data_IF_970143659704
#
_entry.id   IF_970143659704
#
_cell.length_a   1.000
_cell.length_b   1.000
_cell.length_c   1.000
_cell.angle_alpha   90.00
_cell.angle_beta   90.00
_cell.angle_gamma   90.00
#
_symmetry.space_group_name_H-M   'P 1'
#
loop_
_entity.id
_entity.type
_entity.pdbx_description
1 polymer ?
#
# COMPACT_ATOMS: atom_id res chain seq x y z
N UNK A 1 -6.40 3.38 6.30
CA UNK A 1 -5.27 2.86 6.12
C UNK A 1 -4.28 3.90 7.29
N UNK A 2 -4.13 4.97 6.94
CA UNK A 2 -2.77 5.50 7.92
C UNK A 2 -2.85 5.05 9.70
N UNK A 3 -3.98 5.04 9.89
CA UNK A 3 -3.96 4.38 11.65
C UNK A 3 -3.34 3.13 11.57
N UNK A 4 -3.86 2.35 10.78
CA UNK A 4 -2.97 0.99 10.59
C UNK A 4 -1.33 0.57 10.64
N UNK A 5 -0.75 2.16 9.52
CA UNK A 5 0.27 2.48 9.50
C UNK A 5 0.92 2.77 11.02
N UNK A 6 0.44 3.46 11.27
CA UNK A 6 0.76 4.32 12.22
C UNK A 6 0.98 3.16 13.70
N UNK A 7 0.32 2.53 13.91
CA UNK A 7 -0.26 1.82 15.04
C UNK A 7 0.88 -0.15 14.94
N UNK A 8 1.46 0.18 13.29
CA UNK A 8 2.39 -1.01 13.46
C UNK A 8 1.59 -2.31 13.61
N UNK A 9 0.18 -2.27 13.20
CA UNK A 9 -0.82 -3.70 13.78
C UNK A 9 -0.99 -4.27 12.26
N UNK A 10 -0.15 -5.55 12.33
CA UNK A 10 -0.08 -6.88 11.30
C UNK A 10 -1.39 -6.89 11.00
N UNK A 11 -2.39 -7.36 12.13
CA UNK A 11 -3.67 -7.46 11.73
C UNK A 11 -4.54 -6.21 10.95
N UNK A 12 -4.33 -4.91 11.60
CA UNK A 12 -5.34 -4.19 10.61
C UNK A 12 -4.34 -3.92 9.52
N UNK A 13 -3.12 -4.07 9.23
CA UNK A 13 -2.54 -3.84 8.03
C UNK A 13 -3.08 -5.05 6.94
N UNK A 14 -2.94 -6.25 7.35
CA UNK A 14 -3.65 -7.89 6.79
C UNK A 14 -4.81 -7.15 6.46
N UNK A 15 -5.71 -6.59 7.14
CA UNK A 15 -7.09 -6.62 6.45
C UNK A 15 -7.24 -5.81 5.55
N UNK A 16 -6.17 -4.65 4.94
CA UNK A 16 -6.32 -3.88 4.08
C UNK A 16 -5.91 -4.18 2.76
N UNK A 17 -4.88 -5.47 2.58
CA UNK A 17 -4.57 -6.12 1.66
C UNK A 17 -5.50 -7.64 1.22
N UNK A 18 -6.08 -7.74 -0.03
CA UNK A 18 -6.53 -8.66 -0.34
C UNK A 18 -5.75 -9.97 -0.47
N UNK A 19 -6.28 -11.30 0.23
CA UNK A 19 -5.00 -12.72 0.23
C UNK A 19 -4.41 -12.72 -1.15
N UNK A 20 -4.32 -12.57 -2.25
CA UNK A 20 -3.77 -12.61 -3.43
C UNK A 20 -3.14 -11.70 -3.85
N UNK A 21 -3.20 -10.78 -3.07
CA UNK A 21 -2.45 -9.25 -3.47
C UNK A 21 -0.62 -8.98 -3.56
N UNK A 22 -0.53 -8.81 -4.89
CA UNK A 22 0.63 -8.34 -5.32
C UNK A 22 1.08 -6.68 -5.20
N UNK A 23 2.56 -6.59 -4.93
CA UNK A 23 2.96 -5.36 -5.27
C UNK A 23 4.09 -5.13 -6.45
N UNK A 24 4.01 -4.63 -7.15
CA UNK A 24 5.25 -4.62 -8.43
C UNK A 24 5.84 -3.40 -8.05
N UNK A 25 7.44 -4.01 -7.61
CA UNK A 25 8.52 -3.27 -8.04
C UNK A 25 9.44 -3.26 -8.93
N UNK A 26 10.57 -2.58 -8.72
CA UNK A 26 11.73 -2.41 -10.42
C UNK A 26 12.12 -3.79 -10.39
N UNK A 27 12.19 -4.59 -9.10
CA UNK A 27 13.12 -6.01 -9.22
C UNK A 27 12.06 -7.06 -9.21
N UNK A 28 11.22 -7.06 -9.35
CA UNK A 28 10.01 -8.05 -9.77
C UNK A 28 8.88 -8.19 -8.61
N UNK A 29 8.16 -8.76 -8.02
CA UNK A 29 6.86 -8.67 -7.29
C UNK A 29 6.78 -8.78 -5.44
N UNK A 30 6.27 -8.49 -5.44
CA UNK A 30 6.05 -8.63 -3.43
C UNK A 30 4.65 -9.14 -2.80
N UNK A 31 4.81 -9.96 -2.38
CA UNK A 31 3.58 -10.35 -1.66
C UNK A 31 2.84 -9.35 -0.70
N UNK A 32 1.60 -10.13 0.07
CA UNK A 32 1.11 -9.47 1.07
C UNK A 32 2.04 -9.02 2.28
N UNK A 33 2.43 -10.47 2.52
CA UNK A 33 3.16 -10.38 3.90
C UNK A 33 4.82 -9.75 3.68
N UNK A 34 5.28 -10.08 2.73
CA UNK A 34 6.28 -8.77 2.28
C UNK A 34 5.78 -7.56 2.29
N UNK A 35 5.19 -7.22 2.04
CA UNK A 35 4.68 -5.69 2.08
C UNK A 35 3.69 -5.07 3.54
N UNK A 36 3.60 -5.95 4.28
CA UNK A 36 3.58 -5.79 5.64
C UNK A 36 4.31 -6.26 6.72
N UNK A 37 5.35 -6.74 6.29
CA UNK A 37 6.91 -6.84 6.82
C UNK A 37 7.26 -5.71 6.65
N UNK A 38 7.66 -4.84 5.33
CA UNK A 38 8.48 -3.85 5.27
C UNK A 38 7.83 -2.53 6.28
N UNK A 39 6.11 -2.40 6.30
CA UNK A 39 5.81 -1.41 7.24
C UNK A 39 6.42 -1.28 8.73
N UNK A 40 6.34 -3.13 8.86
CA UNK A 40 6.25 -3.23 10.19
C UNK A 40 7.77 -3.37 10.72
N UNK A 41 8.91 -3.38 9.84
CA UNK A 41 10.57 -3.34 10.16
C UNK A 41 10.38 -2.10 10.36
N UNK A 42 9.66 -1.12 10.14
CA UNK A 42 9.95 0.59 10.38
C UNK A 42 9.82 0.60 12.07
N UNK A 43 10.69 1.46 12.55
CA UNK A 43 10.45 1.19 14.15
C UNK A 43 9.03 2.33 14.22
N UNK A 44 8.09 1.92 15.62
CA UNK A 44 6.98 3.01 16.00
C UNK A 44 7.54 4.40 15.96
N UNK A 45 8.76 4.53 16.46
CA UNK A 45 9.21 6.11 16.52
C UNK A 45 9.29 6.83 15.47
N UNK A 46 9.67 6.08 14.28
CA UNK A 46 10.02 6.98 13.04
C UNK A 46 8.39 6.79 12.32
N UNK A 47 7.98 7.78 11.68
CA UNK A 47 6.88 8.16 10.83
C UNK A 47 6.76 7.41 9.67
N UNK A 48 5.68 7.15 9.40
CA UNK A 48 5.50 6.87 7.94
C UNK A 48 4.20 7.76 7.34
N UNK A 49 4.18 8.84 6.77
CA UNK A 49 2.78 9.82 6.36
C UNK A 49 3.00 8.91 4.18
N UNK A 50 1.16 8.59 4.44
CA UNK A 50 0.57 8.22 3.47
C UNK A 50 0.07 9.84 2.78
N UNK A 51 0.51 10.28 2.10
CA UNK A 51 -0.27 11.66 0.88
C UNK A 51 -0.72 11.17 0.23
N UNK A 52 -2.26 11.24 0.20
CA UNK A 52 -3.14 10.59 -1.06
C UNK A 52 -2.85 11.71 -2.08
N UNK A 53 -3.18 11.14 -3.23
CA UNK A 53 -2.24 12.73 -4.71
C UNK A 53 -3.54 12.24 -5.55
N UNK A 54 -4.29 11.36 -6.08
CA UNK A 54 -5.58 11.06 -6.95
C UNK A 54 -5.74 9.82 -7.02
N UNK A 55 -7.22 9.57 -7.31
CA UNK A 55 -7.38 8.21 -7.68
C UNK A 55 -8.30 8.53 -8.68
N UNK A 56 -8.72 7.16 -9.38
CA UNK A 56 -9.84 7.54 -10.29
C UNK A 56 -10.15 6.26 -10.60
N UNK A 57 -11.64 5.82 -11.00
CA UNK A 57 -12.53 4.94 -10.96
C UNK A 57 -11.89 4.18 -12.45
N UNK A 58 -12.10 3.15 -12.53
CA UNK A 58 -11.43 2.62 -13.63
C UNK A 58 -12.00 1.46 -14.19
N UNK A 59 -13.59 1.54 -13.69
CA UNK A 59 -14.27 0.11 -13.88
C UNK A 59 -14.71 -0.47 -13.42
N UNK A 60 -15.48 -1.86 -13.40
CA UNK A 60 -15.64 -3.19 -12.94
C UNK A 60 -15.35 -3.29 -11.22
N UNK A 61 -15.88 -2.07 -10.60
CA UNK A 61 -15.90 -1.34 -9.11
C UNK A 61 -14.31 -1.25 -8.68
N UNK A 62 -13.19 -1.23 -9.31
CA UNK A 62 -11.52 -0.87 -9.37
C UNK A 62 -12.21 0.89 -9.31
N UNK A 63 -10.97 0.70 -8.01
CA UNK A 63 -10.13 2.05 -7.92
C UNK A 63 -9.09 2.63 -7.99
N UNK A 64 -8.03 2.82 -8.94
CA UNK A 64 -7.11 3.36 -8.81
C UNK A 64 -6.46 4.38 -8.13
N UNK A 65 -5.53 4.08 -6.84
CA UNK A 65 -5.20 5.88 -6.16
C UNK A 65 -3.62 5.52 -5.96
N UNK A 66 -3.38 6.86 -6.56
CA UNK A 66 -2.20 7.28 -6.29
C UNK A 66 -1.69 7.83 -4.89
N UNK A 67 -0.52 7.21 -4.51
CA UNK A 67 -0.20 7.27 -2.75
C UNK A 67 1.38 8.06 -3.11
N UNK A 68 1.63 9.30 -2.48
CA UNK A 68 3.17 9.50 -2.09
C UNK A 68 3.41 8.68 -0.40
N UNK A 69 3.96 7.84 -0.47
CA UNK A 69 4.70 7.33 1.35
C UNK A 69 5.97 8.02 1.26
N UNK A 70 5.71 9.16 2.09
CA UNK A 70 6.48 9.42 2.90
C UNK A 70 7.15 9.09 3.86
N UNK A 71 8.82 8.40 4.04
CA UNK A 71 9.76 7.79 5.48
C UNK A 71 10.87 8.97 5.42
N UNK A 72 11.91 8.14 6.39
CA UNK A 72 12.92 8.35 6.48
C UNK A 72 14.15 8.09 4.93
N UNK A 73 13.61 7.54 4.35
CA UNK A 73 14.19 6.66 3.17
C UNK A 73 13.78 7.96 2.13
N UNK A 74 13.13 9.41 1.96
CA UNK A 74 12.20 9.69 1.19
C UNK A 74 10.92 9.64 0.85
N UNK A 75 10.44 9.96 -0.21
CA UNK A 75 9.02 9.91 -0.87
C UNK A 75 9.36 9.01 -2.14
N UNK A 76 7.91 8.21 -1.73
CA UNK A 76 7.59 7.25 -2.67
C UNK A 76 6.79 7.43 -3.39
N UNK A 77 6.19 7.75 -4.65
CA UNK A 77 5.07 7.22 -5.25
C UNK A 77 4.81 5.84 -5.62
N UNK A 78 3.29 5.64 -4.78
CA UNK A 78 3.60 4.29 -4.88
C UNK A 78 1.45 4.43 -5.99
N UNK A 79 1.05 3.31 -6.33
CA UNK A 79 -0.38 3.35 -7.16
C UNK A 79 -1.01 2.07 -6.46
N UNK A 80 -1.80 2.19 -5.95
CA UNK A 80 -2.73 1.04 -5.63
C UNK A 80 -4.41 0.39 -6.35
N UNK A 81 -4.44 -0.83 -6.66
CA UNK A 81 -5.56 -0.73 -6.61
C UNK A 81 -6.45 -1.24 -6.10
N UNK A 82 -7.59 -0.94 -5.47
CA UNK A 82 -8.72 -0.94 -4.48
C UNK A 82 -9.87 -1.58 -5.58
N UNK A 83 -10.29 -2.77 -5.17
CA UNK A 83 -11.61 -3.51 -5.12
C UNK A 83 -12.74 -2.98 -4.42
N UNK A 84 -13.45 -2.56 -4.51
CA UNK A 84 -14.71 -1.91 -4.08
C UNK A 84 -15.59 -3.11 -3.25
N UNK A 85 -15.62 -4.30 -4.15
CA UNK A 85 -16.36 -5.58 -3.94
C UNK A 85 -15.66 -6.36 -2.65
N UNK A 86 -14.33 -6.66 -2.70
CA UNK A 86 -13.49 -6.72 -1.92
C UNK A 86 -13.04 -5.85 -0.65
N UNK A 87 -13.58 -4.63 -0.77
CA UNK A 87 -12.81 -3.81 -0.03
C UNK A 87 -11.51 -3.57 0.62
N UNK A 88 -10.48 -4.54 -0.16
CA UNK A 88 -9.46 -4.33 0.18
C UNK A 88 -8.00 -3.83 -1.33
N UNK A 89 -7.63 -3.51 -1.29
CA UNK A 89 -6.13 -3.69 -1.90
C UNK A 89 -5.66 -5.03 -2.96
N UNK A 90 -5.60 -4.85 -3.94
CA UNK A 90 -5.51 -6.54 -4.58
C UNK A 90 -4.64 -6.18 -5.49
N UNK A 91 -3.88 -4.88 -5.81
CA UNK A 91 -2.41 -4.69 -6.18
C UNK A 91 -2.01 -3.46 -5.79
N UNK A 92 -0.64 -3.50 -5.76
CA UNK A 92 0.14 -2.21 -5.78
C UNK A 92 1.33 -2.30 -6.58
N UNK A 93 1.76 -1.16 -6.94
CA UNK A 93 2.93 -0.81 -8.16
C UNK A 93 3.96 0.71 -7.76
N UNK A 94 5.01 0.57 -7.75
CA UNK A 94 5.65 1.85 -8.24
C UNK A 94 5.49 2.15 -9.86
N UNK A 95 5.08 3.03 -10.12
CA UNK A 95 5.02 4.15 -11.60
C UNK A 95 5.80 4.33 -12.30
N UNK A 96 7.34 4.41 -11.71
CA UNK A 96 9.20 4.71 -12.67
C UNK A 96 9.41 3.35 -12.49
N UNK A 97 8.88 1.88 -12.33
CA UNK A 97 9.59 0.98 -12.71
C UNK A 97 9.14 0.28 -13.73
#
# INVERSE_FOLDING_TARGET
>A
MQSAVDARDATQLGALFDDEFKFKTCNGYEDKAAAIAKIMEVPWFISISLKFVSSQFQGNRHVEAVVDIVSFKGTERTMFILDLTKNALVLGRLPNC
#
